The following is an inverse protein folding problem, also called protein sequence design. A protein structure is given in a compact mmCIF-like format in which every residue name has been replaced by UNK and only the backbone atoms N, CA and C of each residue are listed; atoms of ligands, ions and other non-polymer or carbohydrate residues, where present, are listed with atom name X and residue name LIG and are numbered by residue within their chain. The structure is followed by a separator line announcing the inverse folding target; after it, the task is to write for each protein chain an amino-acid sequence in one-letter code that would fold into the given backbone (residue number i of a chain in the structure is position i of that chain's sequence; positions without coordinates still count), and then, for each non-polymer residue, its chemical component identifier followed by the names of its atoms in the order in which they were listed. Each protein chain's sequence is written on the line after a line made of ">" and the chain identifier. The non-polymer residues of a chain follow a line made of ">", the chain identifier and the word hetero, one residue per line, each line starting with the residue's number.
data_IF_637023505816
#
_entry.id   IF_637023505816
#
_cell.length_a   1.000
_cell.length_b   1.000
_cell.length_c   1.000
_cell.angle_alpha   90.00
_cell.angle_beta   90.00
_cell.angle_gamma   90.00
#
_symmetry.space_group_name_H-M   'P 1'
#
loop_
_entity.id
_entity.type
_entity.pdbx_description
1 polymer ?
#
# COMPACT_ATOMS: atom_id res chain seq x y z
N UNK A 1 32.09 33.33 -51.76
CA UNK A 1 30.75 34.02 -50.37
C UNK A 1 30.15 33.01 -49.73
N UNK A 2 29.78 32.41 -49.05
CA UNK A 2 29.00 31.19 -48.46
C UNK A 2 27.65 32.26 -48.28
N UNK A 3 26.58 31.94 -49.01
CA UNK A 3 25.56 32.25 -48.51
C UNK A 3 25.39 31.43 -47.34
N UNK A 4 24.63 32.56 -45.94
CA UNK A 4 24.59 32.18 -44.82
C UNK A 4 22.81 31.93 -44.84
N UNK A 5 22.43 30.39 -44.25
CA UNK A 5 21.58 30.17 -44.50
C UNK A 5 20.39 31.26 -43.78
N UNK A 6 19.46 31.77 -44.26
CA UNK A 6 18.44 32.37 -43.15
C UNK A 6 17.66 31.59 -42.04
N UNK A 7 18.12 32.19 -40.79
CA UNK A 7 17.34 31.27 -39.69
C UNK A 7 15.89 31.23 -40.00
N UNK A 8 15.59 29.52 -40.05
CA UNK A 8 14.38 29.38 -40.34
C UNK A 8 12.97 29.98 -39.28
N UNK A 9 11.95 30.88 -40.22
CA UNK A 9 10.87 31.46 -39.69
C UNK A 9 10.37 30.10 -38.50
N UNK A 10 9.35 30.79 -36.96
CA UNK A 10 8.70 30.20 -36.48
C UNK A 10 7.27 29.49 -37.13
N UNK A 11 6.74 29.58 -38.16
CA UNK A 11 5.98 29.17 -38.72
C UNK A 11 6.46 27.38 -39.58
N UNK A 12 7.94 27.91 -40.37
CA UNK A 12 8.81 26.83 -40.47
C UNK A 12 8.76 25.43 -39.43
N UNK A 13 9.73 26.03 -38.33
CA UNK A 13 9.86 25.12 -37.26
C UNK A 13 8.31 24.32 -36.61
N UNK A 14 7.40 25.22 -36.74
CA UNK A 14 6.34 24.52 -36.25
C UNK A 14 5.30 23.11 -36.96
N UNK A 15 6.27 23.38 -38.44
CA UNK A 15 5.69 22.54 -39.33
C UNK A 15 6.64 21.35 -38.79
N UNK A 16 7.88 21.47 -39.11
CA UNK A 16 8.95 20.75 -38.46
C UNK A 16 8.72 19.77 -37.11
N UNK A 17 8.18 20.41 -36.41
CA UNK A 17 7.79 19.39 -35.24
C UNK A 17 6.26 19.34 -35.53
N UNK A 18 5.31 19.31 -36.14
CA UNK A 18 4.20 18.92 -36.54
C UNK A 18 4.43 17.67 -37.06
N UNK A 19 5.56 17.63 -38.44
CA UNK A 19 5.77 16.32 -38.95
C UNK A 19 6.58 15.29 -38.36
N UNK A 20 7.35 15.98 -37.30
CA UNK A 20 8.02 15.17 -36.62
C UNK A 20 7.12 14.28 -35.59
N UNK A 21 6.00 14.84 -35.20
CA UNK A 21 5.65 14.07 -34.30
C UNK A 21 4.55 13.23 -34.86
N UNK A 22 4.06 13.21 -36.52
CA UNK A 22 3.87 12.32 -37.53
C UNK A 22 4.39 10.95 -37.48
N UNK A 23 5.69 11.28 -37.48
CA UNK A 23 6.71 10.31 -37.72
C UNK A 23 7.04 9.86 -36.10
N UNK A 24 7.08 10.42 -35.32
CA UNK A 24 6.70 8.94 -33.89
C UNK A 24 5.73 8.33 -34.08
N UNK A 25 4.30 8.89 -34.01
CA UNK A 25 3.41 7.87 -34.39
C UNK A 25 3.09 7.10 -35.45
N UNK A 26 3.78 7.11 -36.24
CA UNK A 26 4.53 5.95 -37.43
C UNK A 26 5.00 5.27 -37.04
N UNK A 27 6.32 5.50 -36.69
CA UNK A 27 7.27 4.43 -35.69
C UNK A 27 6.26 3.53 -34.48
N UNK A 28 5.40 4.27 -33.84
CA UNK A 28 4.62 3.92 -32.96
C UNK A 28 4.14 2.82 -33.27
N UNK A 29 3.32 2.81 -34.45
CA UNK A 29 2.70 2.13 -35.15
C UNK A 29 3.04 0.99 -35.84
N UNK A 30 4.71 0.71 -36.25
CA UNK A 30 4.91 -0.10 -36.45
C UNK A 30 5.71 -1.16 -35.26
N UNK A 31 6.45 -0.21 -34.02
CA UNK A 31 6.35 -1.08 -33.07
C UNK A 31 5.39 -2.20 -32.87
N UNK A 32 4.02 -1.65 -32.69
CA UNK A 32 2.84 -2.68 -32.05
C UNK A 32 2.65 -3.32 -33.04
N UNK A 33 2.82 -3.34 -34.62
CA UNK A 33 3.15 -4.80 -35.34
C UNK A 33 3.87 -5.37 -35.23
N UNK A 34 5.07 -5.17 -34.81
CA UNK A 34 6.17 -6.40 -33.85
C UNK A 34 5.92 -6.59 -32.88
N UNK A 35 5.59 -5.97 -32.01
CA UNK A 35 4.95 -6.80 -30.71
C UNK A 35 3.30 -8.01 -30.89
N UNK A 36 3.04 -7.24 -32.03
CA UNK A 36 2.05 -8.87 -32.39
C UNK A 36 2.76 -9.79 -32.75
N UNK A 37 3.87 -9.61 -33.87
CA UNK A 37 4.28 -11.03 -34.15
C UNK A 37 4.78 -11.19 -32.98
N UNK A 38 5.47 -11.04 -32.00
CA UNK A 38 6.20 -11.08 -30.64
C UNK A 38 5.24 -11.89 -29.95
N UNK A 39 3.99 -11.29 -30.06
CA UNK A 39 2.80 -12.35 -29.37
C UNK A 39 2.66 -13.63 -29.65
N UNK A 40 2.32 -13.39 -31.24
CA UNK A 40 2.41 -14.91 -31.72
C UNK A 40 3.22 -15.84 -31.57
N UNK A 41 4.61 -15.53 -31.64
CA UNK A 41 5.34 -16.31 -31.74
C UNK A 41 5.44 -17.21 -30.27
N UNK A 42 5.59 -15.91 -29.14
CA UNK A 42 5.28 -16.70 -27.75
C UNK A 42 4.42 -17.45 -27.57
N UNK A 43 3.21 -17.80 -28.17
CA UNK A 43 1.85 -18.43 -28.05
C UNK A 43 2.08 -19.49 -28.46
N UNK A 44 2.84 -19.14 -29.67
CA UNK A 44 2.99 -20.77 -30.21
C UNK A 44 4.08 -21.51 -29.54
N UNK A 45 5.29 -20.51 -28.91
CA UNK A 45 6.31 -21.66 -28.21
C UNK A 45 5.85 -21.84 -26.98
N UNK A 46 4.77 -21.55 -26.54
CA UNK A 46 4.36 -21.35 -24.52
C UNK A 46 5.90 -20.63 -24.01
N UNK A 47 6.16 -19.59 -24.58
CA UNK A 47 7.03 -18.77 -24.01
C UNK A 47 6.09 -18.06 -22.92
N UNK A 48 6.84 -17.19 -21.84
CA UNK A 48 6.08 -16.16 -20.65
C UNK A 48 5.89 -15.28 -21.25
N UNK A 49 5.04 -14.71 -21.50
CA UNK A 49 3.51 -13.28 -21.73
C UNK A 49 5.01 -12.14 -21.56
N UNK A 50 5.40 -12.13 -20.01
CA UNK A 50 6.49 -11.03 -19.70
C UNK A 50 7.69 -11.51 -19.33
N UNK A 51 8.73 -10.92 -19.94
CA UNK A 51 10.01 -11.14 -19.41
C UNK A 51 11.32 -9.73 -18.63
N UNK A 52 10.78 -10.01 -17.34
CA UNK A 52 11.76 -8.46 -16.99
C UNK A 52 13.41 -8.69 -17.57
N UNK A 53 13.74 -9.68 -17.63
CA UNK A 53 15.35 -9.14 -18.26
C UNK A 53 15.02 -8.46 -19.45
N UNK A 54 14.43 -8.63 -20.34
CA UNK A 54 14.49 -7.63 -21.45
C UNK A 54 13.41 -6.34 -21.15
N UNK A 55 12.84 -6.06 -20.34
CA UNK A 55 12.65 -4.90 -20.21
C UNK A 55 13.22 -4.29 -18.87
N UNK A 56 14.04 -4.64 -18.71
CA UNK A 56 15.80 -4.14 -18.16
C UNK A 56 16.64 -3.54 -18.65
N UNK A 57 16.43 -4.58 -19.88
CA UNK A 57 17.72 -4.37 -20.95
C UNK A 57 16.97 -3.02 -21.48
N UNK A 58 15.61 -2.96 -21.76
CA UNK A 58 15.55 -1.65 -22.55
C UNK A 58 15.31 -0.43 -21.77
N UNK A 59 15.13 -0.68 -20.01
CA UNK A 59 15.50 0.71 -19.66
C UNK A 59 16.69 1.32 -19.41
N UNK A 60 18.06 0.36 -19.52
CA UNK A 60 18.97 0.98 -19.69
C UNK A 60 18.96 1.61 -21.52
N UNK A 61 19.01 0.64 -22.31
CA UNK A 61 19.13 1.05 -23.97
C UNK A 61 18.33 3.08 -24.32
N UNK A 62 17.50 2.89 -23.17
CA UNK A 62 16.45 4.11 -23.61
C UNK A 62 17.17 5.70 -22.63
N UNK A 63 17.58 5.20 -21.83
CA UNK A 63 18.04 5.73 -20.61
C UNK A 63 19.47 6.25 -21.20
N UNK A 64 20.37 4.96 -21.94
CA UNK A 64 21.62 5.68 -22.85
C UNK A 64 21.33 6.12 -24.29
N UNK A 65 20.80 5.92 -24.54
CA UNK A 65 20.02 7.11 -26.02
C UNK A 65 19.53 8.44 -25.78
N UNK A 66 18.43 8.60 -24.35
CA UNK A 66 18.32 10.09 -24.15
C UNK A 66 19.62 10.79 -23.62
N UNK A 67 20.66 10.42 -23.12
CA UNK A 67 22.13 11.19 -23.11
C UNK A 67 22.10 11.32 -24.10
N UNK A 68 22.52 10.50 -25.27
CA UNK A 68 22.75 10.70 -26.55
C UNK A 68 22.16 12.06 -26.91
N UNK A 69 20.71 11.88 -27.25
CA UNK A 69 19.74 13.05 -27.62
C UNK A 69 19.52 13.64 -27.25
N UNK A 70 20.14 14.38 -25.95
CA UNK A 70 19.91 15.12 -25.10
C UNK A 70 18.53 15.57 -24.62
N UNK A 71 17.68 14.68 -24.51
CA UNK A 71 16.87 14.64 -23.84
C UNK A 71 16.51 13.97 -22.11
N UNK A 72 15.46 14.63 -21.41
CA UNK A 72 15.47 14.18 -20.28
C UNK A 72 15.21 12.58 -19.86
N UNK A 73 15.86 12.34 -18.74
CA UNK A 73 15.98 10.76 -18.58
C UNK A 73 14.24 10.73 -18.40
N UNK A 74 13.91 10.98 -17.30
CA UNK A 74 12.80 11.15 -17.21
C UNK A 74 11.23 11.13 -18.20
N UNK A 75 11.55 11.95 -19.10
CA UNK A 75 10.67 12.14 -20.01
C UNK A 75 10.75 10.89 -21.03
N UNK A 76 12.23 10.13 -21.48
CA UNK A 76 12.40 9.11 -22.02
C UNK A 76 11.58 7.90 -21.16
N UNK A 77 11.85 7.72 -20.12
CA UNK A 77 11.52 6.65 -18.96
C UNK A 77 9.98 6.71 -19.48
N UNK A 78 8.90 7.89 -19.71
CA UNK A 78 7.51 7.86 -19.72
C UNK A 78 7.12 7.19 -21.35
N UNK A 79 8.15 8.32 -21.81
CA UNK A 79 7.63 7.15 -23.23
C UNK A 79 7.73 5.71 -23.24
N UNK A 80 8.70 5.27 -22.68
CA UNK A 80 9.24 3.78 -22.99
C UNK A 80 7.84 3.01 -22.43
N UNK A 81 7.68 3.59 -21.21
CA UNK A 81 6.73 2.91 -20.06
C UNK A 81 5.06 3.31 -21.33
N UNK A 82 4.66 4.12 -21.69
CA UNK A 82 3.38 4.53 -23.40
C UNK A 82 3.93 3.31 -24.23
N UNK A 83 5.52 2.80 -24.66
CA UNK A 83 5.24 2.22 -25.77
C UNK A 83 4.95 0.63 -25.19
N UNK A 84 6.05 0.31 -24.00
CA UNK A 84 5.81 -1.27 -23.59
C UNK A 84 3.67 -1.60 -22.85
N UNK A 85 3.02 -0.23 -22.23
CA UNK A 85 2.04 -0.45 -22.18
C UNK A 85 0.99 -0.89 -23.64
N UNK A 86 1.18 -0.02 -24.27
CA UNK A 86 0.93 -0.16 -25.87
C UNK A 86 1.68 -1.62 -26.68
N UNK A 87 2.45 -2.12 -26.35
CA UNK A 87 3.16 -3.35 -27.00
C UNK A 87 2.41 -4.73 -26.21
N UNK A 88 2.28 -4.61 -24.67
CA UNK A 88 1.13 -5.39 -24.06
C UNK A 88 -0.03 -5.75 -24.69
N UNK A 89 -0.77 -4.42 -24.68
CA UNK A 89 -2.17 -4.62 -25.05
C UNK A 89 -1.84 -5.18 -26.70
N UNK A 90 -1.10 -4.60 -27.70
CA UNK A 90 -0.88 -5.26 -28.85
C UNK A 90 -0.64 -6.63 -29.14
N UNK A 91 0.03 -7.14 -28.23
CA UNK A 91 0.34 -8.91 -28.04
C UNK A 91 -0.96 -9.59 -27.65
N UNK A 92 -1.83 -8.93 -27.19
CA UNK A 92 -3.03 -9.52 -26.64
C UNK A 92 -2.76 -9.38 -24.75
N UNK A 93 -1.78 -8.80 -24.34
CA UNK A 93 -1.23 -9.15 -23.08
C UNK A 93 -2.65 -8.56 -22.63
N UNK A 94 -3.78 -9.23 -21.61
CA UNK A 94 -4.20 -8.47 -20.95
C UNK A 94 -4.01 -8.19 -19.28
N UNK A 95 -4.13 -7.02 -18.62
CA UNK A 95 -3.65 -6.69 -17.51
C UNK A 95 -4.30 -7.99 -16.72
N UNK A 96 -3.08 -8.70 -15.86
CA UNK A 96 -4.12 -9.66 -15.31
C UNK A 96 -5.02 -9.89 -14.58
N UNK A 97 -6.21 -10.25 -14.53
CA UNK A 97 -7.67 -10.47 -14.10
C UNK A 97 -7.32 -10.28 -12.79
N UNK A 98 -7.76 -9.37 -12.02
CA UNK A 98 -7.45 -8.81 -11.13
C UNK A 98 -8.11 -9.97 -9.97
N UNK A 99 -7.02 -11.22 -9.27
CA UNK A 99 -7.70 -12.30 -8.26
C UNK A 99 -8.91 -11.35 -7.41
N UNK A 100 -9.18 -12.58 -6.75
CA UNK A 100 -10.01 -12.10 -5.90
C UNK A 100 -9.72 -11.26 -4.99
N UNK A 101 -10.19 -9.89 -4.79
CA UNK A 101 -9.51 -8.72 -3.48
C UNK A 101 -9.95 -8.84 -2.18
N UNK A 102 -9.76 -8.51 -1.10
CA UNK A 102 -10.17 -7.84 -0.20
C UNK A 102 -11.73 -7.73 -0.51
N UNK A 103 -11.95 -6.56 -1.20
CA UNK A 103 -13.24 -5.85 -1.55
C UNK A 103 -14.31 -7.01 -2.06
N UNK A 104 -14.13 -7.31 -3.26
CA UNK A 104 -14.82 -8.44 -3.60
C UNK A 104 -15.43 -9.37 -2.64
N UNK A 105 -14.59 -9.97 -1.94
CA UNK A 105 -15.12 -11.21 -0.66
C UNK A 105 -15.92 -10.50 0.01
N UNK A 106 -16.18 -9.02 0.42
CA UNK A 106 -16.30 -8.55 1.29
C UNK A 106 -17.45 -7.98 1.12
N UNK A 107 -17.78 -7.83 -0.31
CA UNK A 107 -19.36 -7.88 -1.33
C UNK A 107 -19.92 -8.55 -1.24
N UNK A 108 -19.49 -10.08 -1.37
CA UNK A 108 -20.02 -11.40 -1.59
C UNK A 108 -20.81 -11.46 -0.15
N UNK A 109 -20.00 -11.71 1.19
CA UNK A 109 -20.25 -11.54 2.45
C UNK A 109 -21.69 -10.46 2.91
N UNK A 110 -21.42 -9.46 2.39
CA UNK A 110 -22.06 -8.48 2.56
C UNK A 110 -23.82 -8.51 1.99
N UNK A 111 -23.30 -8.90 0.85
CA UNK A 111 -24.92 -9.31 0.04
C UNK A 111 -25.73 -10.86 0.93
N UNK A 112 -25.12 -11.69 0.94
CA UNK A 112 -24.93 -12.82 1.84
C UNK A 112 -26.18 -12.67 3.04
N UNK A 113 -24.87 -11.45 3.77
CA UNK A 113 -25.99 -10.79 5.50
C UNK A 113 -27.42 -10.04 4.90
N UNK A 114 -27.36 -8.91 3.92
CA UNK A 114 -28.57 -8.66 2.88
C UNK A 114 -29.71 -9.19 3.10
N UNK A 115 -28.76 -11.18 2.05
CA UNK A 115 -30.53 -11.76 2.16
C UNK A 115 -30.55 -12.40 3.67
N UNK A 116 -30.02 -12.38 4.64
CA UNK A 116 -30.56 -12.93 5.94
C UNK A 116 -29.42 -13.72 6.82
N UNK A 117 -28.88 -13.97 5.79
CA UNK A 117 -27.44 -14.61 6.25
C UNK A 117 -26.57 -14.84 7.71
N UNK A 118 -26.50 -15.46 8.78
CA UNK A 118 -25.80 -15.05 9.72
C UNK A 118 -24.24 -15.87 9.35
N UNK A 119 -23.21 -14.49 9.32
CA UNK A 119 -21.97 -14.58 8.79
C UNK A 119 -21.18 -13.97 10.26
N UNK A 120 -20.22 -14.93 10.90
CA UNK A 120 -18.65 -14.93 11.22
C UNK A 120 -17.94 -13.66 10.19
N UNK A 121 -17.93 -12.62 10.26
CA UNK A 121 -16.52 -11.70 9.29
C UNK A 121 -15.50 -11.84 10.26
N UNK A 122 -14.59 -12.34 9.47
CA UNK A 122 -13.08 -12.52 9.53
C UNK A 122 -12.06 -12.44 8.52
N UNK A 123 -12.95 -11.35 7.68
CA UNK A 123 -12.60 -10.83 6.44
C UNK A 123 -12.26 -9.24 6.66
N UNK A 124 -12.89 -8.44 7.50
CA UNK A 124 -12.64 -7.27 7.58
C UNK A 124 -11.73 -7.08 8.52
N UNK A 125 -10.86 -5.73 7.79
CA UNK A 125 -9.51 -5.41 8.55
C UNK A 125 -9.72 -4.70 9.40
N UNK A 126 -11.08 -4.45 10.75
CA UNK A 126 -11.52 -3.91 11.49
C UNK A 126 -11.94 -3.53 12.90
N UNK A 127 -10.98 -2.90 13.92
CA UNK A 127 -11.36 -3.27 15.34
C UNK A 127 -13.04 -3.08 15.52
N UNK A 128 -13.18 -4.32 16.57
CA UNK A 128 -14.47 -3.99 16.71
C UNK A 128 -14.54 -3.17 18.58
N UNK A 129 -13.25 -2.80 18.62
CA UNK A 129 -13.37 -2.00 20.19
C UNK A 129 -14.13 -0.72 19.06
N UNK A 130 -14.87 0.14 20.78
CA UNK A 130 -15.20 1.48 20.10
C UNK A 130 -14.00 2.70 20.82
N UNK A 131 -14.73 3.56 19.68
CA UNK A 131 -13.60 5.13 20.00
C UNK A 131 -13.53 5.05 21.80
N UNK A 132 -12.74 5.91 21.90
CA UNK A 132 -12.31 6.51 23.65
C UNK A 132 -14.03 7.48 23.55
N UNK A 133 -14.51 7.22 24.72
CA UNK A 133 -15.41 8.43 25.03
C UNK A 133 -15.24 9.82 24.63
N UNK A 134 -13.87 10.33 25.24
CA UNK A 134 -13.61 11.54 25.07
C UNK A 134 -13.68 12.11 23.61
N UNK A 135 -12.95 10.98 22.24
CA UNK A 135 -13.26 11.37 21.45
C UNK A 135 -14.85 11.87 20.86
N UNK A 136 -16.02 10.95 20.49
CA UNK A 136 -17.14 10.83 20.75
C UNK A 136 -17.69 12.16 21.45
N UNK A 137 -17.21 12.46 22.74
CA UNK A 137 -17.46 13.80 23.49
C UNK A 137 -17.43 15.02 22.68
N UNK A 138 -16.03 14.81 22.17
CA UNK A 138 -15.66 15.88 21.86
C UNK A 138 -16.11 16.55 20.49
N UNK A 139 -16.18 15.34 19.25
CA UNK A 139 -16.92 15.63 18.21
C UNK A 139 -18.55 15.78 17.98
N UNK A 140 -19.31 15.62 19.38
CA UNK A 140 -20.66 15.94 19.88
C UNK A 140 -20.65 17.39 20.48
N UNK A 141 -19.65 17.66 20.90
CA UNK A 141 -19.39 19.20 21.31
C UNK A 141 -18.69 20.34 20.04
N UNK A 142 -17.79 19.85 19.43
CA UNK A 142 -17.76 20.62 18.28
C UNK A 142 -18.88 20.63 17.32
N UNK A 143 -19.90 19.65 16.79
CA UNK A 143 -20.55 19.75 16.30
C UNK A 143 -21.78 20.80 16.75
N UNK A 144 -22.02 20.84 18.06
CA UNK A 144 -23.26 21.78 19.00
C UNK A 144 -22.42 23.27 18.87
N UNK A 145 -21.13 23.07 18.90
CA UNK A 145 -20.34 24.22 18.62
C UNK A 145 -20.03 25.10 17.43
N UNK A 146 -20.90 24.55 16.51
CA UNK A 146 -21.06 24.78 14.99
C UNK A 146 -19.39 24.78 14.35
N UNK A 147 -18.60 23.57 14.65
CA UNK A 147 -17.18 23.53 13.98
C UNK A 147 -17.56 22.85 12.62
N UNK A 148 -18.43 23.48 11.40
CA UNK A 148 -19.07 22.70 10.48
C UNK A 148 -18.35 23.54 9.22
N UNK A 149 -17.35 24.05 9.20
CA UNK A 149 -17.11 25.19 8.23
C UNK A 149 -15.49 24.02 7.25
N UNK A 150 -14.87 24.75 6.41
CA UNK A 150 -13.91 24.65 5.92
C UNK A 150 -12.70 24.56 6.81
N UNK A 151 -11.72 24.07 6.46
CA UNK A 151 -10.66 24.39 7.55
C UNK A 151 -9.27 24.34 6.48
N UNK A 152 -8.03 24.48 7.05
CA UNK A 152 -6.73 24.76 6.25
C UNK A 152 -6.81 22.79 5.48
N UNK A 153 -6.25 22.38 4.22
CA UNK A 153 -6.36 21.42 3.90
C UNK A 153 -5.04 20.40 4.77
N UNK A 154 -4.48 21.02 5.23
CA UNK A 154 -2.71 20.61 5.80
C UNK A 154 -3.73 19.78 8.06
N UNK A 155 -4.59 20.74 7.95
CA UNK A 155 -5.27 20.16 9.28
C UNK A 155 -5.25 21.83 10.00
N UNK A 156 -6.55 21.57 11.44
CA UNK A 156 -6.40 22.61 12.38
C UNK A 156 -5.23 22.80 13.13
N UNK A 157 -4.66 24.00 13.49
CA UNK A 157 -3.23 24.34 14.25
C UNK A 157 -3.70 23.67 15.55
N UNK A 158 -4.92 23.27 16.53
CA UNK A 158 -5.05 22.58 17.47
C UNK A 158 -4.33 21.28 16.84
N UNK A 159 -4.93 20.57 16.38
CA UNK A 159 -4.68 19.31 15.61
C UNK A 159 -3.27 18.68 15.14
N UNK A 160 -2.67 19.87 14.73
CA UNK A 160 -1.33 19.40 14.24
C UNK A 160 -0.15 19.83 15.08
N UNK A 161 -0.62 20.77 16.69
CA UNK A 161 0.46 20.93 17.67
C UNK A 161 -0.32 19.51 18.70
N UNK A 162 -1.28 18.94 18.60
CA UNK A 162 -1.68 17.76 19.28
C UNK A 162 -0.33 16.30 18.77
N UNK A 163 -0.59 16.74 17.36
CA UNK A 163 0.19 15.35 16.71
C UNK A 163 1.37 15.18 16.97
N UNK A 164 2.09 16.88 16.48
CA UNK A 164 3.63 16.91 16.76
C UNK A 164 4.03 16.51 18.56
N UNK A 165 2.99 16.67 19.79
CA UNK A 165 3.37 16.19 20.85
C UNK A 165 3.23 14.86 21.05
N UNK A 166 2.72 14.27 20.40
CA UNK A 166 2.09 12.71 20.01
C UNK A 166 3.62 12.04 19.75
N UNK A 167 3.69 12.79 18.70
CA UNK A 167 4.87 11.99 17.89
C UNK A 167 6.41 12.06 18.61
N UNK A 168 6.33 13.20 19.27
CA UNK A 168 7.64 13.76 19.91
C UNK A 168 7.54 12.54 21.27
N UNK A 169 6.53 12.61 21.95
CA UNK A 169 6.41 11.52 23.21
C UNK A 169 6.39 9.99 22.25
N UNK A 170 6.58 9.79 21.21
CA UNK A 170 6.54 8.08 20.51
C UNK A 170 7.65 8.37 20.08
N UNK A 171 8.53 9.54 19.31
CA UNK A 171 9.95 8.64 18.13
C UNK A 171 10.98 9.30 18.94
N UNK A 172 10.69 10.95 20.09
CA UNK A 172 12.09 11.68 20.55
C UNK A 172 12.16 12.25 19.52
N UNK A 173 11.18 12.87 18.06
CA UNK A 173 11.55 13.64 16.88
C UNK A 173 10.92 14.37 16.86
N UNK A 174 11.24 16.52 17.07
CA UNK A 174 10.96 17.18 16.56
C UNK A 174 10.21 17.43 15.40
N UNK A 175 8.96 17.25 14.94
CA UNK A 175 8.28 17.69 13.71
C UNK A 175 7.68 19.32 13.70
N UNK A 176 7.88 20.08 12.57
CA UNK A 176 7.35 20.94 12.49
C UNK A 176 6.03 21.26 11.69
N UNK A 177 5.01 21.97 11.57
CA UNK A 177 3.71 22.43 11.23
C UNK A 177 3.83 22.08 9.73
N UNK A 178 5.15 21.94 9.47
CA UNK A 178 4.99 21.97 7.55
C UNK A 178 5.46 20.73 7.23
N UNK A 179 5.83 19.88 7.97
CA UNK A 179 6.57 18.58 7.68
C UNK A 179 4.90 17.78 7.88
N UNK A 180 4.13 18.50 7.91
CA UNK A 180 2.59 17.34 8.78
C UNK A 180 1.56 17.64 8.30
N UNK A 181 0.70 17.02 7.51
CA UNK A 181 -0.42 16.86 6.88
C UNK A 181 -1.24 16.17 7.55
N UNK A 182 -2.68 16.66 8.11
CA UNK A 182 -4.30 15.61 8.29
C UNK A 182 -4.31 15.24 6.84
N UNK A 183 -5.03 13.98 6.87
CA UNK A 183 -5.41 13.37 5.60
C UNK A 183 -6.85 12.52 5.70
N UNK A 184 -7.87 12.92 5.09
CA UNK A 184 -9.00 11.86 4.78
C UNK A 184 -8.87 10.56 4.99
N UNK A 185 -8.57 9.97 5.93
CA UNK A 185 -7.74 8.61 6.14
C UNK A 185 -6.32 8.04 5.60
N UNK A 186 -5.85 6.98 6.18
CA UNK A 186 -4.63 6.54 6.34
C UNK A 186 -4.77 6.16 4.66
N UNK A 187 -5.65 5.53 4.14
CA UNK A 187 -5.85 5.42 2.75
C UNK A 187 -5.25 6.32 1.59
N UNK A 188 -5.82 7.43 2.05
CA UNK A 188 -5.35 8.63 0.95
C UNK A 188 -4.13 9.40 1.40
N UNK A 189 -3.66 8.66 2.61
CA UNK A 189 -2.46 9.35 3.19
C UNK A 189 -1.10 8.59 2.40
N UNK A 190 -1.82 7.56 2.16
CA UNK A 190 -0.38 6.50 1.23
C UNK A 190 -0.64 6.78 -0.07
N UNK A 191 -2.31 7.19 -0.45
CA UNK A 191 -2.26 7.40 -1.94
C UNK A 191 -1.18 8.60 -2.33
N UNK A 192 -1.72 9.71 -1.59
CA UNK A 192 -0.91 11.10 -1.78
C UNK A 192 0.85 11.06 -1.42
N UNK A 193 1.33 10.12 -0.54
CA UNK A 193 2.30 9.62 -0.05
C UNK A 193 3.36 9.03 -1.68
N UNK A 194 2.35 8.06 -1.91
CA UNK A 194 2.82 7.42 -3.58
C UNK A 194 3.01 8.36 -4.73
N UNK A 195 1.83 9.22 -4.84
CA UNK A 195 1.46 9.98 -5.67
C UNK A 195 2.36 11.54 -5.28
N UNK A 196 3.04 11.51 -4.55
CA UNK A 196 3.83 12.67 -4.66
C UNK A 196 5.31 12.44 -4.83
N UNK A 197 5.64 10.93 -4.93
CA UNK A 197 7.18 10.51 -4.70
C UNK A 197 7.64 10.41 -6.14
N UNK A 198 6.27 9.62 -6.86
CA UNK A 198 6.54 8.42 -7.95
C UNK A 198 5.68 9.00 -8.95
N UNK A 199 6.08 8.91 -10.69
CA UNK A 199 5.30 9.63 -11.47
C UNK A 199 4.86 8.14 -12.18
N UNK A 200 4.56 8.74 -13.63
CA UNK A 200 4.34 7.83 -14.50
C UNK A 200 5.48 7.43 -15.31
N UNK A 201 5.39 5.60 -15.34
CA UNK A 201 7.26 5.20 -15.79
C UNK A 201 7.94 4.91 -14.52
N UNK A 202 7.73 5.32 -13.45
CA UNK A 202 8.46 4.80 -12.57
C UNK A 202 8.30 3.85 -11.66
N UNK A 203 9.30 2.85 -10.79
CA UNK A 203 9.65 2.11 -9.98
C UNK A 203 9.23 2.27 -8.74
N UNK A 204 8.58 1.41 -7.84
CA UNK A 204 8.80 1.39 -6.58
C UNK A 204 8.78 -0.30 -5.64
N UNK A 205 9.73 -0.30 -4.92
CA UNK A 205 9.62 -1.47 -4.23
C UNK A 205 8.81 -1.76 -3.40
N UNK A 206 7.99 -3.13 -3.12
CA UNK A 206 6.91 -3.27 -2.16
C UNK A 206 7.43 -4.52 -1.54
N UNK A 207 7.44 -4.82 -0.12
CA UNK A 207 7.43 -6.46 0.10
C UNK A 207 6.21 -6.82 -0.09
N UNK A 208 5.83 -8.00 -0.22
CA UNK A 208 4.61 -8.94 -0.51
C UNK A 208 5.06 -10.36 0.24
N UNK A 209 3.99 -10.51 1.31
CA UNK A 209 2.22 -10.18 0.99
C UNK A 209 2.08 -8.93 1.90
N UNK A 210 1.55 -7.80 0.78
CA UNK A 210 0.79 -6.60 1.46
C UNK A 210 -0.60 -6.27 1.29
N UNK A 211 -0.91 -5.20 2.02
CA UNK A 211 -1.75 -4.40 1.81
C UNK A 211 -2.05 -4.14 0.07
N UNK A 212 -3.13 -4.43 -0.48
CA UNK A 212 -3.23 -4.71 -2.07
C UNK A 212 -3.09 -3.14 -2.46
N UNK A 213 -3.72 -2.37 -1.70
CA UNK A 213 -3.55 -1.01 -1.95
C UNK A 213 -2.08 0.09 -2.49
N UNK A 214 -1.06 -0.59 -2.36
CA UNK A 214 0.07 -0.14 -2.64
C UNK A 214 0.50 -0.31 -4.06
N UNK A 215 -0.08 -1.74 -4.72
CA UNK A 215 0.04 -1.95 -5.66
C UNK A 215 -0.89 -1.35 -6.28
N UNK A 216 -1.81 -1.64 -6.25
CA UNK A 216 -3.43 -0.80 -7.15
C UNK A 216 -2.72 0.73 -7.24
N UNK A 217 -2.43 1.51 -6.32
CA UNK A 217 -2.13 2.67 -6.50
C UNK A 217 -0.90 3.17 -7.17
N UNK A 218 0.32 2.04 -7.28
CA UNK A 218 1.48 2.85 -8.06
C UNK A 218 0.90 2.11 -9.61
N UNK A 219 0.26 1.07 -9.91
CA UNK A 219 -0.51 1.04 -11.49
C UNK A 219 -1.43 1.99 -11.88
N UNK A 220 -2.08 2.50 -10.98
CA UNK A 220 -3.24 3.89 -11.09
C UNK A 220 -2.56 5.02 -11.45
N UNK A 221 -1.60 5.11 -10.53
CA UNK A 221 -0.52 6.36 -11.62
C UNK A 221 0.68 5.79 -12.39
N UNK A 222 0.49 5.06 -13.09
CA UNK A 222 0.94 4.66 -14.19
C UNK A 222 2.55 3.88 -13.83
N UNK A 223 2.61 3.68 -12.58
CA UNK A 223 4.17 3.11 -12.10
C UNK A 223 3.90 1.73 -12.23
N UNK A 224 5.16 1.10 -11.93
CA UNK A 224 5.53 -0.59 -11.38
C UNK A 224 5.83 -0.78 -10.37
N UNK A 225 5.20 -1.66 -9.71
CA UNK A 225 5.41 -2.01 -8.27
C UNK A 225 6.18 -3.19 -8.91
N UNK A 226 7.28 -3.43 -7.96
CA UNK A 226 8.46 -4.17 -8.07
C UNK A 226 8.13 -5.04 -6.83
N UNK A 227 7.80 -6.03 -6.79
CA UNK A 227 7.04 -6.87 -5.26
C UNK A 227 8.48 -7.42 -5.20
N UNK A 228 9.05 -7.60 -3.91
CA UNK A 228 9.94 -8.53 -2.96
C UNK A 228 9.21 -9.41 -1.94
N UNK A 229 9.08 -10.73 -2.53
CA UNK A 229 8.43 -11.80 -2.29
C UNK A 229 8.96 -12.64 -0.47
N UNK A 230 8.49 -12.18 0.75
CA UNK A 230 9.24 -13.08 1.75
C UNK A 230 7.72 -14.28 1.99
N UNK A 231 8.64 -15.22 2.65
CA UNK A 231 8.03 -16.42 3.19
C UNK A 231 8.03 -16.84 4.44
N UNK A 232 6.77 -17.98 4.83
CA UNK A 232 6.18 -18.29 5.78
C UNK A 232 7.43 -19.05 6.41
N UNK A 233 8.02 -19.83 5.77
CA UNK A 233 9.75 -20.75 6.29
C UNK A 233 10.53 -19.83 6.98
N UNK A 234 10.94 -18.53 6.27
CA UNK A 234 11.88 -17.86 6.85
C UNK A 234 10.71 -16.78 7.96
N UNK A 235 9.76 -16.98 8.43
CA UNK A 235 9.05 -15.73 9.48
C UNK A 235 8.43 -14.52 9.27
N UNK A 236 8.35 -15.02 7.42
CA UNK A 236 8.19 -13.27 6.89
C UNK A 236 9.34 -12.51 6.79
N UNK A 237 10.42 -12.90 7.06
CA UNK A 237 11.70 -11.97 6.87
C UNK A 237 11.98 -10.90 5.72
N UNK A 238 12.65 -9.81 5.97
CA UNK A 238 12.83 -9.11 4.49
C UNK A 238 14.23 -9.10 4.13
N UNK A 239 14.91 -9.60 2.90
CA UNK A 239 15.90 -9.45 2.85
C UNK A 239 16.26 -8.26 2.10
N UNK A 240 17.05 -7.79 2.55
CA UNK A 240 18.05 -6.57 2.16
C UNK A 240 18.82 -6.22 0.84
N UNK A 241 19.15 -8.04 0.63
CA UNK A 241 20.26 -8.00 -0.83
C UNK A 241 18.97 -8.40 -1.80
N UNK A 242 17.84 -9.13 -1.31
CA UNK A 242 16.44 -9.13 -2.32
C UNK A 242 16.19 -7.70 -2.83
N UNK A 243 16.12 -6.75 -1.84
CA UNK A 243 15.52 -5.47 -2.20
C UNK A 243 16.92 -4.62 -3.02
N UNK A 244 17.89 -4.81 -2.75
CA UNK A 244 19.29 -3.88 -3.47
C UNK A 244 19.19 -4.95 -4.61
N UNK A 245 19.08 -6.17 -5.04
CA UNK A 245 19.19 -6.64 -6.43
C UNK A 245 17.77 -6.31 -7.23
N UNK A 246 16.55 -6.28 -6.58
CA UNK A 246 15.56 -5.47 -7.58
C UNK A 246 15.22 -3.80 -7.74
N UNK A 247 16.66 -3.28 -6.79
CA UNK A 247 16.83 -1.92 -7.64
C UNK A 247 16.32 -1.78 -9.14
N UNK A 248 15.98 -0.64 -9.92
CA UNK A 248 16.01 -0.71 -11.18
C UNK A 248 16.51 1.10 -11.35
N UNK A 249 16.96 1.38 -12.37
CA UNK A 249 17.35 3.18 -13.05
C UNK A 249 15.65 3.92 -12.47
N UNK A 250 14.83 3.38 -12.75
CA UNK A 250 13.43 4.00 -12.64
C UNK A 250 13.09 3.98 -10.81
N UNK A 251 13.70 3.52 -10.15
CA UNK A 251 13.29 2.81 -8.93
C UNK A 251 13.18 4.46 -7.91
N UNK A 252 12.11 4.60 -7.02
CA UNK A 252 12.05 5.97 -6.46
C UNK A 252 12.16 5.67 -4.88
N UNK A 253 10.89 4.59 -4.87
CA UNK A 253 10.95 4.15 -3.25
C UNK A 253 10.90 3.12 -3.16
N UNK A 254 11.09 2.46 -1.75
CA UNK A 254 10.68 1.45 -0.86
C UNK A 254 9.78 1.64 -0.14
N UNK A 255 8.76 0.67 -0.12
CA UNK A 255 7.45 0.19 0.44
C UNK A 255 7.31 -0.41 1.53
N UNK A 256 7.56 0.37 2.90
CA UNK A 256 7.30 -0.82 4.46
C UNK A 256 5.90 -0.46 4.95
N UNK A 257 5.32 -1.48 5.20
CA UNK A 257 4.29 -1.54 6.40
C UNK A 257 4.05 -2.73 7.57
N UNK A 258 4.86 -2.01 8.98
CA UNK A 258 4.52 -3.22 9.74
C UNK A 258 4.36 -2.50 11.18
N UNK A 259 4.10 -2.72 11.87
CA UNK A 259 3.49 -4.35 11.65
C UNK A 259 2.78 -4.47 10.17
N UNK A 260 2.67 -5.99 9.70
CA UNK A 260 2.59 -6.37 8.28
C UNK A 260 1.11 -6.44 8.41
N UNK A 261 0.37 -6.27 7.23
CA UNK A 261 -1.07 -6.75 7.01
C UNK A 261 -0.67 -7.58 5.53
N UNK A 262 -1.11 -8.69 5.35
CA UNK A 262 -1.46 -10.05 6.24
C UNK A 262 -0.77 -10.60 7.76
N UNK A 263 0.66 -10.35 7.44
CA UNK A 263 0.95 -11.45 8.20
C UNK A 263 1.22 -11.09 9.72
N UNK A 264 1.08 -9.88 10.21
CA UNK A 264 1.27 -9.56 11.65
C UNK A 264 2.97 -9.56 12.06
N UNK A 265 3.67 -9.59 11.10
CA UNK A 265 5.37 -9.62 11.02
C UNK A 265 5.46 -8.14 11.61
N UNK A 266 6.71 -8.16 12.65
CA UNK A 266 7.21 -7.16 12.94
C UNK A 266 8.92 -7.39 12.34
N UNK A 267 9.19 -5.79 11.72
CA UNK A 267 10.50 -5.86 10.78
C UNK A 267 11.52 -5.89 11.84
N UNK A 268 12.89 -6.59 12.00
CA UNK A 268 13.50 -6.23 13.23
C UNK A 268 14.36 -4.67 12.81
N UNK A 269 14.90 -4.07 14.38
CA UNK A 269 15.20 -3.04 14.40
C UNK A 269 16.21 -2.68 13.24
N UNK A 270 17.17 -3.79 13.24
CA UNK A 270 18.96 -4.26 12.27
C UNK A 270 18.36 -3.67 10.68
N UNK A 271 17.13 -4.97 10.83
CA UNK A 271 17.03 -5.13 9.04
C UNK A 271 16.23 -3.78 8.71
N UNK A 272 15.27 -2.69 9.58
CA UNK A 272 14.62 -1.68 9.11
C UNK A 272 15.97 -0.74 8.79
N UNK A 273 16.70 -0.87 9.79
CA UNK A 273 17.90 -0.05 9.72
C UNK A 273 18.77 -0.01 8.12
N UNK A 274 19.18 -1.04 7.53
CA UNK A 274 19.64 -1.64 6.96
C UNK A 274 18.80 -1.56 5.65
N UNK A 275 17.30 -1.02 5.40
CA UNK A 275 16.85 -1.19 4.64
C UNK A 275 16.99 0.51 4.48
N UNK A 276 16.76 1.83 5.28
CA UNK A 276 16.66 2.80 5.29
C UNK A 276 18.39 2.84 4.82
N UNK A 277 19.42 2.79 5.44
CA UNK A 277 20.68 2.81 4.85
C UNK A 277 20.95 2.52 3.34
N UNK A 278 20.36 1.58 2.80
CA UNK A 278 20.21 1.11 1.52
C UNK A 278 19.12 2.57 0.49
N UNK A 279 18.18 2.59 1.14
CA UNK A 279 17.45 3.82 0.36
C UNK A 279 18.11 4.92 0.63
N UNK A 280 18.75 5.39 1.34
CA UNK A 280 19.65 6.83 1.15
C UNK A 280 20.88 6.31 0.19
N UNK A 281 21.60 5.54 0.52
CA UNK A 281 22.52 5.19 -0.38
C UNK A 281 22.37 5.43 -2.03
N UNK A 282 21.22 4.68 -2.66
CA UNK A 282 20.14 4.41 -3.85
C UNK A 282 19.65 5.96 -4.06
N UNK A 283 19.62 6.95 -2.94
CA UNK A 283 18.45 8.14 -3.11
C UNK A 283 17.55 7.80 -3.52
N UNK A 284 16.38 6.31 -2.87
CA UNK A 284 15.68 6.32 -2.19
C UNK A 284 14.27 6.99 -1.55
N UNK A 285 13.09 7.06 -1.52
CA UNK A 285 12.04 7.40 -0.58
C UNK A 285 11.70 6.32 0.14
N UNK A 286 11.67 6.64 1.42
CA UNK A 286 11.39 5.17 2.35
C UNK A 286 9.76 5.76 2.49
N UNK A 287 8.93 4.92 1.70
CA UNK A 287 7.26 5.29 2.40
C UNK A 287 7.02 4.33 3.59
N UNK A 288 6.94 4.82 4.53
CA UNK A 288 6.52 3.77 6.08
C UNK A 288 5.23 3.85 6.77
N UNK A 289 4.89 2.28 6.41
CA UNK A 289 2.90 2.85 6.67
C UNK A 289 3.02 2.19 7.98
N UNK A 290 2.79 3.20 8.98
CA UNK A 290 2.92 2.83 10.32
C UNK A 290 1.57 2.68 11.02
N UNK A 291 0.43 2.11 10.11
CA UNK A 291 -0.95 1.95 10.53
C UNK A 291 -0.97 1.39 12.07
N UNK A 292 -0.04 0.85 12.14
CA UNK A 292 -0.76 -1.10 13.09
C UNK A 292 1.13 -0.99 14.13
N UNK A 293 1.61 0.39 14.10
CA UNK A 293 2.34 0.66 15.12
C UNK A 293 2.24 0.12 16.95
N UNK A 294 1.19 0.70 17.35
CA UNK A 294 0.86 0.46 18.45
C UNK A 294 0.05 -0.96 18.95
N UNK A 295 0.15 -1.93 17.73
CA UNK A 295 -0.53 -3.08 17.78
C UNK A 295 0.60 -3.80 17.74
N UNK A 296 2.03 -3.84 18.45
CA UNK A 296 2.66 -5.17 18.80
C UNK A 296 3.38 -4.85 19.88
N UNK A 297 3.78 -6.76 19.88
CA UNK A 297 4.23 -7.19 20.69
C UNK A 297 5.67 -7.39 21.27
N UNK A 298 6.53 -6.60 20.35
CA UNK A 298 7.71 -6.53 19.96
C UNK A 298 7.66 -4.88 20.08
N UNK A 299 8.97 -4.10 20.54
CA UNK A 299 9.54 -2.98 19.87
C UNK A 299 9.42 -2.90 18.31
N UNK A 300 8.86 -1.80 18.04
CA UNK A 300 8.06 -1.79 16.40
C UNK A 300 9.15 -0.46 16.16
N UNK A 301 9.76 -0.29 14.72
CA UNK A 301 10.78 0.51 14.42
C UNK A 301 9.93 1.14 14.03
N UNK A 302 10.41 2.81 14.06
CA UNK A 302 9.57 3.81 13.57
C UNK A 302 10.39 5.00 12.10
N UNK A 303 10.08 4.93 11.31
CA UNK A 303 10.68 5.86 10.14
C UNK A 303 11.60 7.01 11.24
N UNK A 304 10.73 7.86 11.90
CA UNK A 304 11.16 8.77 12.63
C UNK A 304 12.47 8.37 13.35
N UNK A 305 12.72 7.78 13.74
CA UNK A 305 13.50 7.21 14.79
C UNK A 305 14.84 6.82 13.98
N UNK A 306 15.11 6.66 12.77
CA UNK A 306 16.18 6.57 11.85
C UNK A 306 16.40 7.57 11.09
N UNK A 307 16.17 8.48 11.29
CA UNK A 307 16.46 10.21 10.06
C UNK A 307 17.01 10.08 9.13
N UNK A 308 16.34 9.36 8.39
CA UNK A 308 16.24 8.88 6.61
C UNK A 308 16.74 10.72 5.71
N UNK A 309 17.43 10.12 5.02
CA UNK A 309 17.23 11.47 4.03
C UNK A 309 15.90 11.89 3.38
N UNK A 310 15.18 10.94 2.74
CA UNK A 310 14.06 11.04 2.18
C UNK A 310 13.00 9.70 2.65
N UNK A 311 12.21 10.86 3.48
CA UNK A 311 10.82 9.35 3.73
C UNK A 311 9.51 10.32 3.98
N UNK A 312 8.77 9.32 3.82
CA UNK A 312 6.80 9.81 4.37
C UNK A 312 6.71 8.78 5.15
N UNK A 313 5.89 9.33 6.67
CA UNK A 313 5.38 8.07 7.16
C UNK A 313 4.16 8.40 7.05
N UNK A 314 3.49 7.37 6.79
CA UNK A 314 1.68 7.59 6.99
C UNK A 314 1.54 6.76 7.89
N UNK A 315 0.20 7.50 8.58
CA UNK A 315 -0.75 6.29 9.77
C UNK A 315 -2.22 7.19 9.53
N UNK A 316 -2.51 6.67 10.67
CA UNK A 316 -4.09 6.90 10.69
C UNK A 316 -5.01 6.64 12.01
N UNK A 317 -5.79 7.52 12.44
CA UNK A 317 -6.48 7.32 13.35
C UNK A 317 -7.65 6.04 13.70
N UNK A 318 -7.30 5.18 12.60
CA UNK A 318 -8.73 4.01 12.13
C UNK A 318 -8.21 3.16 12.84
N UNK A 319 -7.16 2.58 13.71
CA UNK A 319 -7.17 1.06 14.06
C UNK A 319 -6.81 1.42 15.56
N UNK A 320 -5.15 1.92 15.91
CA UNK A 320 -5.11 2.25 17.38
C UNK A 320 -6.21 3.08 18.08
N UNK A 321 -6.96 4.31 17.71
CA UNK A 321 -8.43 4.36 18.35
C UNK A 321 -9.32 3.88 17.46
N UNK A 322 -9.68 2.79 17.33
CA UNK A 322 -10.95 2.41 16.39
C UNK A 322 -11.63 3.23 15.69
N UNK A 323 -11.21 4.28 14.98
CA UNK A 323 -12.05 5.43 14.54
C UNK A 323 -12.04 5.01 12.69
N UNK A 324 -12.34 3.62 12.82
CA UNK A 324 -12.51 3.48 11.14
C UNK A 324 -13.68 4.14 10.03
N UNK A 325 -14.31 4.41 10.92
CA UNK A 325 -15.73 5.34 10.32
C UNK A 325 -15.22 7.17 9.89
N UNK A 326 -14.55 7.49 10.93
CA UNK A 326 -14.11 9.27 11.27
C UNK A 326 -13.46 9.08 9.85
N UNK A 327 -12.68 8.47 8.98
CA UNK A 327 -11.93 9.16 7.84
C UNK A 327 -11.12 10.46 8.42
N UNK A 328 -10.04 9.91 9.47
CA UNK A 328 -8.74 10.78 9.41
C UNK A 328 -7.76 10.02 10.01
N UNK A 329 -6.64 10.49 8.93
CA UNK A 329 -5.55 10.13 9.30
C UNK A 329 -4.32 11.09 9.01
N UNK A 330 -3.06 11.22 8.92
CA UNK A 330 -1.64 12.16 8.64
C UNK A 330 -0.67 12.10 8.04
N UNK A 331 0.16 12.08 7.63
CA UNK A 331 1.22 12.09 7.11
C UNK A 331 2.48 13.08 7.54
N UNK A 332 3.83 12.37 7.47
CA UNK A 332 5.28 12.92 8.11
C UNK A 332 5.95 13.01 7.17
N UNK A 333 6.63 13.67 6.52
CA UNK A 333 7.51 14.20 5.71
C UNK A 333 8.63 15.77 5.75
N UNK A 334 9.18 15.90 4.55
CA UNK A 334 9.77 17.36 4.34
C UNK A 334 8.30 18.26 3.68
N UNK A 335 8.83 19.35 4.04
CA UNK A 335 7.65 20.48 3.58
C UNK A 335 7.54 20.30 2.59
N UNK A 336 7.92 20.19 1.28
CA UNK A 336 8.14 20.39 -0.20
C UNK A 336 6.92 18.64 -0.53
N UNK A 337 7.21 17.81 0.38
CA UNK A 337 6.31 16.70 0.01
C UNK A 337 5.00 16.83 0.86
N UNK A 338 4.98 17.17 1.97
CA UNK A 338 3.64 17.68 2.85
C UNK A 338 2.91 18.98 2.02
N UNK A 339 3.26 19.91 1.59
CA UNK A 339 2.47 20.73 0.68
C UNK A 339 2.04 19.97 -0.51
N UNK A 340 2.07 19.00 -1.31
CA UNK A 340 2.17 18.37 -2.37
C UNK A 340 0.84 17.41 -1.72
N UNK A 341 0.76 17.06 -0.39
CA UNK A 341 -0.23 16.02 0.01
C UNK A 341 -1.45 17.08 0.40
N UNK A 342 -1.28 17.86 1.02
CA UNK A 342 -2.42 19.39 1.60
C UNK A 342 -2.83 19.79 0.36
N UNK A 343 -2.09 19.70 -0.48
CA UNK A 343 -2.35 20.14 -1.87
C UNK A 343 -3.47 18.79 -2.45
N UNK A 344 -3.48 17.58 -2.68
CA UNK A 344 -4.18 16.74 -3.04
C UNK A 344 -5.03 16.43 -1.79
N UNK A 345 -4.99 16.66 -0.70
CA UNK A 345 -6.30 17.07 -0.18
C UNK A 345 -7.37 18.25 -0.35
N UNK A 346 -6.76 19.25 -0.72
CA UNK A 346 -7.41 20.13 -1.12
C UNK A 346 -8.09 20.09 -2.17
N UNK A 347 -8.02 19.19 -3.34
CA UNK A 347 -8.12 19.01 -4.68
C UNK A 347 -9.45 17.91 -4.54
N UNK A 348 -9.46 17.10 -3.12
CA UNK A 348 -10.80 15.83 -3.38
C UNK A 348 -11.68 16.01 -2.40
N UNK A 349 -11.41 16.95 -1.21
CA UNK A 349 -11.99 17.02 -0.45
C UNK A 349 -12.30 18.23 0.09
N UNK A 350 -11.53 19.39 0.24
CA UNK A 350 -10.94 20.33 0.46
C UNK A 350 -10.12 20.73 1.86
N UNK A 351 -10.73 19.37 2.99
CA UNK A 351 -10.00 19.43 4.08
C UNK A 351 -11.14 18.24 5.13
N UNK A 352 -10.69 17.67 5.86
CA UNK A 352 -10.69 16.71 7.25
C UNK A 352 -11.99 17.26 7.40
N UNK A 353 -13.02 17.05 8.03
CA UNK A 353 -14.63 17.70 8.56
C UNK A 353 -13.82 18.06 9.69
N UNK A 354 -14.26 19.88 10.33
CA UNK A 354 -13.15 20.19 11.60
C UNK A 354 -13.29 19.48 12.75
N UNK A 355 -14.93 19.40 13.09
CA UNK A 355 -15.58 18.44 14.09
C UNK A 355 -15.05 16.96 14.39
N UNK A 356 -14.51 16.18 13.64
CA UNK A 356 -13.92 15.39 13.41
C UNK A 356 -12.31 15.58 14.15
N UNK A 357 -11.59 16.46 13.14
CA UNK A 357 -10.09 16.84 13.84
C UNK A 357 -10.39 16.89 15.36
N UNK A 358 -11.33 17.60 16.08
CA UNK A 358 -11.44 18.09 17.69
C UNK A 358 -11.38 16.78 18.58
N UNK A 359 -12.40 15.76 17.68
CA UNK A 359 -12.33 14.55 18.39
C UNK A 359 -10.41 13.51 18.51
N UNK A 360 -10.23 13.50 17.39
CA UNK A 360 -8.70 13.88 17.02
C UNK A 360 -7.73 14.00 17.75
N UNK A 361 -8.07 14.97 18.33
CA UNK A 361 -7.06 15.42 19.39
C UNK A 361 -7.21 14.53 20.65
N UNK A 362 -8.44 14.65 21.06
CA UNK A 362 -9.13 14.02 22.16
C UNK A 362 -8.09 12.21 22.06
N UNK A 363 -7.94 11.92 20.89
CA UNK A 363 -7.79 10.40 20.37
C UNK A 363 -6.12 10.38 20.79
N UNK A 364 -5.05 11.48 20.73
CA UNK A 364 -4.04 11.05 21.07
C UNK A 364 -3.73 11.54 22.58
N UNK A 365 -4.82 11.67 23.03
CA UNK A 365 -4.20 11.23 24.79
C UNK A 365 -5.09 10.16 25.73
N UNK A 366 -5.72 9.76 24.24
CA UNK A 366 -6.49 8.16 24.89
C UNK A 366 -5.27 7.15 25.39
N UNK A 367 -4.45 6.81 25.80
CA UNK A 367 -3.03 6.18 26.57
C UNK A 367 -3.46 4.87 26.84
N UNK A 368 -4.48 4.88 27.53
CA UNK A 368 -5.08 4.01 28.70
C UNK A 368 -5.93 3.26 27.93
N UNK A 369 -6.89 3.29 26.81
CA UNK A 369 -8.06 2.66 26.24
C UNK A 369 -6.83 2.37 25.29
N UNK A 370 -5.88 2.71 24.58
CA UNK A 370 -5.05 1.87 24.07
C UNK A 370 -4.51 1.15 23.91
N UNK A 371 -3.99 1.17 25.64
CA UNK A 371 -3.01 0.00 25.94
C UNK A 371 -4.22 -0.85 26.00
N UNK A 372 -5.74 -0.79 26.58
CA UNK A 372 -6.35 -2.01 26.88
C UNK A 372 -6.58 -2.64 25.96
N UNK A 373 -6.77 -2.24 24.30
CA UNK A 373 -7.22 -2.52 23.38
C UNK A 373 -5.86 -3.35 22.88
N UNK A 374 -4.48 -2.79 23.23
CA UNK A 374 -3.23 -3.91 22.79
C UNK A 374 -3.27 -5.30 23.56
N UNK A 375 -3.43 -4.44 24.67
CA UNK A 375 -3.50 -6.19 25.70
C UNK A 375 -4.59 -7.04 25.07
N UNK A 376 -5.78 -6.74 24.48
CA UNK A 376 -6.82 -7.40 24.21
C UNK A 376 -6.49 -8.31 22.94
N UNK A 377 -6.51 -7.40 21.99
CA UNK A 377 -5.63 -8.24 20.83
C UNK A 377 -4.59 -9.09 21.09
N UNK A 378 -3.63 -8.95 21.99
CA UNK A 378 -2.78 -9.73 21.91
C UNK A 378 -3.27 -11.27 23.06
N UNK A 379 -3.81 -11.14 23.76
CA UNK A 379 -5.35 -12.19 24.16
C UNK A 379 -5.74 -12.99 23.07
N UNK A 380 -6.63 -12.32 21.87
CA UNK A 380 -6.99 -12.88 20.78
C UNK A 380 -6.06 -13.72 19.91
N UNK A 381 -4.79 -12.62 19.83
CA UNK A 381 -3.47 -13.73 19.18
C UNK A 381 -3.20 -14.91 19.95
N UNK A 382 -3.07 -15.13 21.21
CA UNK A 382 -2.55 -16.24 22.16
C UNK A 382 -3.64 -17.10 22.08
N UNK A 383 -5.54 -17.02 22.16
CA UNK A 383 -6.13 -17.98 22.19
C UNK A 383 -6.40 -18.28 20.52
N UNK A 384 -6.23 -17.96 19.57
CA UNK A 384 -6.46 -17.75 18.20
C UNK A 384 -5.08 -19.01 17.67
N UNK A 385 -4.37 -18.48 18.28
CA UNK A 385 -2.85 -19.41 18.56
C UNK A 385 -3.39 -20.74 18.84
N UNK A 386 -3.84 -21.37 20.06
CA UNK A 386 -3.76 -22.34 20.55
C UNK A 386 -5.20 -22.89 20.10
N UNK A 387 -5.86 -22.43 18.80
CA UNK A 387 -6.93 -23.20 18.74
C UNK A 387 -6.79 -23.72 17.01
N UNK A 388 -5.96 -23.15 15.98
CA UNK A 388 -5.10 -23.10 14.79
C UNK A 388 -4.20 -24.36 15.26
N UNK A 389 -3.04 -24.34 16.49
CA UNK A 389 -2.34 -25.80 16.90
C UNK A 389 -3.07 -26.32 17.13
N UNK A 390 -4.67 -26.60 17.17
CA UNK A 390 -5.12 -28.20 16.69
C UNK A 390 -5.16 -28.82 15.45
N UNK A 391 -5.16 -28.04 14.44
CA UNK A 391 -5.82 -27.92 13.01
C UNK A 391 -4.55 -28.31 12.02
N UNK A 392 -3.80 -29.60 11.97
CA UNK A 392 -2.60 -30.56 11.67
C UNK A 392 -2.28 -29.92 9.99
N UNK A 393 -3.67 -29.79 9.57
CA UNK A 393 -3.80 -29.19 8.08
C UNK A 393 -3.74 -27.53 7.59
N UNK A 394 -3.00 -26.87 9.20
CA UNK A 394 -2.75 -25.29 8.72
C UNK A 394 -1.04 -25.12 8.95
N UNK A 395 -0.69 -24.51 8.73
CA UNK A 395 0.16 -23.79 8.66
C UNK A 395 0.63 -22.25 8.86
N UNK A 396 1.25 -22.30 10.03
CA UNK A 396 1.40 -19.96 10.43
C UNK A 396 2.60 -19.64 10.95
N UNK A 397 2.54 -18.51 10.39
CA UNK A 397 3.54 -17.32 11.70
C UNK A 397 2.70 -16.65 12.65
N UNK A 398 3.44 -17.19 14.33
CA UNK A 398 2.28 -16.50 15.05
C UNK A 398 2.29 -14.69 15.02
N UNK A 399 1.46 -14.07 14.70
CA UNK A 399 1.83 -12.57 14.78
C UNK A 399 2.30 -11.81 15.68
N UNK A 400 3.71 -11.14 15.53
CA UNK A 400 4.23 -10.14 16.39
C UNK A 400 3.99 -9.08 16.42
N UNK A 401 2.47 -8.89 15.77
CA UNK A 401 1.83 -7.52 15.86
C UNK A 401 0.77 -7.44 14.90
N UNK A 402 -0.05 -5.96 14.89
CA UNK A 402 -1.32 -6.09 13.70
C UNK A 402 -2.27 -6.75 14.34
N UNK A 403 -3.64 -7.36 13.60
CA UNK A 403 -4.81 -7.72 13.99
C UNK A 403 -5.22 -9.07 12.99
N UNK A 404 -4.55 -9.88 12.17
CA UNK A 404 -3.96 -10.60 11.27
C UNK A 404 -3.24 -12.38 11.88
N UNK A 405 -3.76 -13.48 11.15
CA UNK A 405 -2.66 -14.47 10.71
C UNK A 405 -3.54 -14.36 9.38
N UNK A 406 -2.17 -15.17 8.82
CA UNK A 406 -1.88 -15.38 7.30
C UNK A 406 -1.51 -17.01 7.27
N UNK A 407 -2.45 -17.87 7.97
CA UNK A 407 -2.11 -19.45 7.49
C UNK A 407 -1.98 -19.88 6.34
N UNK A 408 -1.18 -21.27 5.99
CA UNK A 408 -1.24 -21.26 4.69
C UNK A 408 -1.69 -23.20 4.98
N UNK A 409 -2.60 -23.50 4.25
CA UNK A 409 -2.99 -24.98 3.82
C UNK A 409 -1.87 -25.72 3.36
N UNK A 410 -2.24 -26.63 4.17
CA UNK A 410 -1.19 -28.29 3.69
C UNK A 410 -1.94 -29.23 3.30
N UNK A 411 -3.27 -29.12 3.40
CA UNK A 411 -4.41 -30.02 2.91
C UNK A 411 -4.46 -30.35 1.26
N UNK A 412 -4.06 -31.85 0.54
CA UNK A 412 -3.87 -32.20 -0.96
C UNK A 412 -5.33 -31.19 -1.54
N UNK A 413 -5.19 -30.74 -2.44
CA UNK A 413 -6.37 -30.88 -3.23
C UNK A 413 -7.22 -29.48 -2.62
N UNK A 414 -6.76 -28.51 -1.51
CA UNK A 414 -7.39 -27.41 -1.24
C UNK A 414 -6.07 -26.02 -1.84
N UNK A 415 -6.45 -24.98 -2.21
CA UNK A 415 -6.50 -23.90 -2.62
C UNK A 415 -6.91 -22.63 -1.34
N UNK A 416 -6.52 -21.26 -1.78
CA UNK A 416 -7.01 -20.55 -0.40
C UNK A 416 -8.25 -19.92 -0.88
N UNK A 417 -8.39 -20.27 -2.09
CA UNK A 417 -9.78 -19.75 -2.83
C UNK A 417 -10.89 -20.22 -2.69
N UNK A 418 -10.65 -21.43 -3.23
CA UNK A 418 -11.35 -22.77 -2.92
C UNK A 418 -12.09 -23.23 -1.53
N UNK A 419 -11.10 -23.11 -0.40
CA UNK A 419 -11.08 -23.09 1.10
C UNK A 419 -12.12 -21.81 1.43
N UNK A 420 -11.95 -20.63 1.12
CA UNK A 420 -12.84 -19.24 1.47
C UNK A 420 -14.10 -19.74 1.23
N UNK A 421 -13.94 -20.08 -0.44
CA UNK A 421 -15.56 -20.18 -0.66
C UNK A 421 -16.55 -21.58 -0.15
N UNK A 422 -16.06 -22.37 0.05
CA UNK A 422 -16.55 -23.54 1.34
C UNK A 422 -16.59 -23.14 3.05
N UNK A 423 -16.06 -22.21 3.35
CA UNK A 423 -15.93 -22.09 4.27
C UNK A 423 -16.89 -20.38 4.49
N UNK A 424 -17.07 -19.89 3.31
CA UNK A 424 -18.10 -18.80 3.32
C UNK A 424 -20.05 -19.57 3.45
N UNK A 425 -19.54 -20.85 2.82
CA UNK A 425 -20.98 -21.76 2.41
C UNK A 425 -21.14 -22.15 4.55
N UNK A 426 -19.90 -22.16 4.68
CA UNK A 426 -20.53 -22.34 6.40
C UNK A 426 -20.85 -21.38 7.69
N UNK A 427 -20.94 -20.13 7.09
CA UNK A 427 -20.95 -19.12 7.36
C UNK A 427 -19.82 -18.17 7.58
N UNK A 428 -18.60 -18.74 7.81
CA UNK A 428 -17.62 -18.24 8.24
C UNK A 428 -16.71 -17.36 6.93
N UNK A 429 -16.66 -15.97 6.73
CA UNK A 429 -15.85 -15.05 5.72
C UNK A 429 -14.15 -14.95 6.12
N UNK A 430 -13.34 -15.41 5.06
CA UNK A 430 -12.10 -14.95 5.42
C UNK A 430 -11.53 -14.31 4.09
N UNK A 431 -10.38 -13.42 4.03
CA UNK A 431 -9.90 -13.01 2.59
C UNK A 431 -8.48 -14.20 1.99
N UNK A 432 -8.82 -14.49 0.53
CA UNK A 432 -7.97 -15.10 -0.04
C UNK A 432 -6.44 -15.03 0.06
N UNK A 433 -5.45 -16.05 -0.09
CA UNK A 433 -4.14 -15.10 -0.14
C UNK A 433 -3.59 -14.19 -1.30
N UNK A 434 -3.98 -14.85 -2.71
CA UNK A 434 -4.23 -14.06 -3.65
C UNK A 434 -4.60 -12.61 -3.56
N UNK A 435 -5.53 -12.50 -3.26
CA UNK A 435 -5.33 -10.39 -2.61
C UNK A 435 -4.56 -10.01 -1.82
N UNK A 436 -3.42 -10.66 -1.72
CA UNK A 436 -2.36 -9.94 -0.53
C UNK A 436 -0.96 -10.35 -1.67
N UNK A 437 -0.53 -10.98 -2.49
CA UNK A 437 0.34 -11.08 -3.28
C UNK A 437 0.03 -12.63 -4.26
N UNK A 438 1.25 -13.04 -4.90
CA UNK A 438 0.91 -14.59 -4.85
C UNK A 438 1.59 -15.89 -4.45
N UNK A 439 0.17 -16.09 -3.08
CA UNK A 439 -0.09 -16.55 -2.01
C UNK A 439 -1.67 -17.73 -2.56
N UNK A 440 -1.74 -18.60 -3.48
CA UNK A 440 -3.05 -19.27 -3.97
C UNK A 440 -3.04 -20.14 -2.82
N UNK A 441 -2.12 -20.95 -1.92
CA UNK A 441 -2.54 -21.73 -0.69
C UNK A 441 -3.11 -21.44 0.62
N UNK A 442 -2.78 -19.96 0.74
CA UNK A 442 -3.00 -18.81 2.07
C UNK A 442 -4.44 -18.18 1.61
N UNK A 443 -4.66 -17.79 3.23
CA UNK A 443 -5.71 -17.32 3.64
C UNK A 443 -5.75 -16.30 4.91
N UNK A 444 -6.20 -15.15 4.91
CA UNK A 444 -5.91 -13.80 6.31
C UNK A 444 -7.50 -14.20 7.16
N UNK A 445 -7.14 -14.58 8.49
CA UNK A 445 -7.85 -14.21 9.58
C UNK A 445 -7.77 -12.91 10.07
N UNK A 446 -8.82 -12.16 10.43
CA UNK A 446 -8.93 -10.52 11.06
C UNK A 446 -9.64 -10.88 12.22
N UNK A 447 -8.83 -10.43 13.72
CA UNK A 447 -8.94 -10.22 14.96
C UNK A 447 -10.02 -9.67 15.51
N UNK A 448 -10.57 -9.07 14.18
CA UNK A 448 -11.62 -7.44 14.33
C UNK A 448 -13.03 -7.67 14.57
N UNK A 449 -13.35 -8.94 15.80
CA UNK A 449 -14.35 -9.75 15.95
C UNK A 449 -13.87 -9.99 17.75
N UNK A 450 -15.29 -9.97 18.33
CA UNK A 450 -15.24 -10.59 19.99
C UNK A 450 -14.11 -12.06 19.87
N UNK A 451 -13.26 -12.25 20.74
CA UNK A 451 -12.59 -13.35 20.96
C UNK A 451 -13.76 -14.66 20.65
N UNK A 452 -14.83 -14.47 21.14
CA UNK A 452 -15.48 -15.92 21.29
C UNK A 452 -15.95 -16.20 19.65
N UNK A 453 -16.56 -15.15 18.92
CA UNK A 453 -16.64 -15.09 17.43
C UNK A 453 -15.29 -15.64 16.49
N UNK A 454 -14.36 -15.23 17.29
CA UNK A 454 -13.13 -15.75 16.27
C UNK A 454 -13.00 -16.79 16.60
N UNK A 455 -12.75 -17.43 18.07
CA UNK A 455 -12.53 -18.84 18.02
C UNK A 455 -13.45 -19.84 17.60
N UNK A 456 -14.94 -19.60 17.43
CA UNK A 456 -16.41 -20.37 16.67
C UNK A 456 -15.92 -20.17 15.27
N UNK A 457 -15.42 -19.54 14.45
CA UNK A 457 -14.60 -19.31 13.10
C UNK A 457 -13.62 -20.33 12.89
N UNK A 458 -12.47 -19.96 13.92
CA UNK A 458 -10.97 -21.05 13.84
C UNK A 458 -11.70 -22.75 13.95
N UNK A 459 -13.21 -22.99 14.89
CA UNK A 459 -13.36 -24.32 14.92
C UNK A 459 -14.14 -24.69 13.63
N UNK A 460 -14.90 -23.88 12.88
CA UNK A 460 -15.16 -24.44 11.67
C UNK A 460 -14.30 -24.60 10.84
N UNK A 461 -13.66 -23.84 10.65
CA UNK A 461 -12.20 -24.15 9.65
C UNK A 461 -11.45 -25.41 9.61
N UNK A 462 -11.44 -25.59 10.99
CA UNK A 462 -11.11 -26.92 11.48
C UNK A 462 -12.00 -28.06 11.07
N UNK A 463 -13.37 -28.03 11.05
CA UNK A 463 -14.53 -29.02 10.87
C UNK A 463 -14.47 -29.22 9.36
N UNK A 464 -14.26 -28.16 8.72
CA UNK A 464 -13.55 -28.14 7.15
C UNK A 464 -12.75 -28.69 6.74
N UNK A 465 -11.38 -28.77 7.59
CA UNK A 465 -10.21 -29.28 7.09
C UNK A 465 -9.81 -30.57 7.84
N UNK A 466 -10.84 -31.57 8.86
CA UNK A 466 -11.01 -32.46 9.42
C UNK A 466 -11.71 -33.63 7.92
#
# INVERSE_FOLDING_TARGET
>A
MSKAKAEPDIAELRADIAETTKEIIRLMGRRNDLARQVGRLKARESLPAEDDAVEDSRLREVTEECDRAGVDRGAGLKILAVLLAESKKAQGISPPASGPTPMSVFAKALALQKGGAKLIRLDVGEPDFRPPKAVLEACIEALVGFKTHYTEPSGIPALLLALRNYLRRKSGLEVSNDELAVTPSGRFAVYAALSATISEGDSALVCEPSWPAYKEVLRHIGAKPIMIRTKLEEGWSLSTEALAEAIRPNTKAIVLSYPNNPTGKVISPETFRSVVELADDRGLTVISDEIYNEYSSKPCPSILRTTPKKFILTSSFSKTWAMTGFRIGYAVSSRDVITKVAKMTSMEVTSVPEFIQFGAIKALDADTEVKSNVEEMKRRIDAVSEELDKIDSLEYFRPDGAMYFFPRLRKQGWSGDRFVESLLERGVSVTPGLAFGDYPDFFRISLGQPKETILEGVRRMGDLLA
#
